data_IF_724990878285
#
_entry.id   IF_724990878285
#
_cell.length_a   1.000
_cell.length_b   1.000
_cell.length_c   1.000
_cell.angle_alpha   90.00
_cell.angle_beta   90.00
_cell.angle_gamma   90.00
#
_symmetry.space_group_name_H-M   'P 1'
#
loop_
_entity.id
_entity.type
_entity.pdbx_description
1 polymer ?
#
# COMPACT_ATOMS: atom_id res chain seq x y z
N UNK A 1 -14.97 7.74 -0.65
CA UNK A 1 -14.61 6.84 0.13
C UNK A 1 -15.02 7.49 1.82
N UNK A 2 -14.50 8.34 2.45
CA UNK A 2 -14.29 8.89 3.67
C UNK A 2 -15.69 8.78 3.99
N UNK A 3 -16.42 9.98 3.15
CA UNK A 3 -17.79 10.17 3.18
C UNK A 3 -18.89 8.99 3.59
N UNK A 4 -18.80 8.13 1.96
CA UNK A 4 -19.48 6.91 2.60
C UNK A 4 -18.93 5.84 4.16
N UNK A 5 -18.12 5.70 4.56
CA UNK A 5 -17.51 5.51 5.49
C UNK A 5 -18.53 5.91 6.99
N UNK A 6 -18.22 7.29 6.71
CA UNK A 6 -18.56 8.33 7.76
C UNK A 6 -20.25 7.87 8.08
N UNK A 7 -20.97 8.06 6.62
CA UNK A 7 -22.48 8.07 6.45
C UNK A 7 -22.89 6.70 7.59
N UNK A 8 -21.69 5.77 7.52
CA UNK A 8 -22.40 4.51 8.05
C UNK A 8 -21.57 4.26 9.29
N UNK A 9 -21.29 5.15 9.66
CA UNK A 9 -20.76 5.29 11.02
C UNK A 9 -19.46 3.59 11.34
N UNK A 10 -19.08 3.36 10.60
CA UNK A 10 -18.26 2.98 10.35
C UNK A 10 -16.62 2.85 10.65
N UNK A 11 -15.87 2.01 11.53
CA UNK A 11 -14.23 2.63 12.26
C UNK A 11 -13.57 2.41 11.03
N UNK A 12 -13.00 3.45 10.41
CA UNK A 12 -11.44 3.73 9.64
C UNK A 12 -10.54 2.97 11.12
N UNK A 13 -9.28 1.84 10.20
CA UNK A 13 -8.86 1.41 11.00
C UNK A 13 -7.01 1.91 10.21
N UNK A 14 -6.43 2.85 10.57
CA UNK A 14 -4.88 2.85 9.54
C UNK A 14 -3.73 1.94 9.74
N UNK A 15 -2.83 1.88 8.76
CA UNK A 15 -2.87 2.94 7.71
C UNK A 15 -3.93 3.10 6.75
N UNK A 16 -4.17 3.70 5.53
CA UNK A 16 -4.14 4.05 3.93
C UNK A 16 -3.29 3.18 3.50
N UNK A 17 -4.26 2.29 2.21
CA UNK A 17 -2.87 2.02 1.82
C UNK A 17 -3.06 1.95 -0.40
N UNK A 18 -2.34 1.44 -1.20
CA UNK A 18 -2.37 1.65 -2.26
C UNK A 18 -1.80 -0.11 -2.57
N UNK A 19 -2.37 -1.05 -3.36
CA UNK A 19 -2.40 -1.92 -3.93
C UNK A 19 -1.84 -1.50 -5.34
N UNK A 20 -0.37 -2.04 -5.80
CA UNK A 20 -0.18 -2.06 -7.56
C UNK A 20 -0.51 -3.44 -8.13
N UNK A 21 -1.52 -3.66 -9.39
CA UNK A 21 -1.25 -4.43 -9.74
C UNK A 21 -0.48 -3.90 -11.16
N UNK A 22 0.21 -5.55 -12.10
CA UNK A 22 0.66 -5.11 -12.92
C UNK A 22 -0.66 -5.00 -14.00
N UNK A 23 -0.42 -4.07 -15.03
CA UNK A 23 -2.01 -3.46 -15.90
C UNK A 23 -1.94 -4.16 -16.76
N UNK A 24 -2.98 -4.42 -17.76
CA UNK A 24 -3.15 -5.37 -19.14
C UNK A 24 -2.14 -4.65 -19.94
N UNK A 25 -1.78 -3.58 -20.42
CA UNK A 25 -0.47 -3.00 -20.96
C UNK A 25 0.91 -2.86 -20.47
N UNK A 26 1.76 -2.44 -20.95
CA UNK A 26 2.68 -1.78 -20.74
C UNK A 26 2.98 -0.47 -19.69
N UNK A 27 1.88 0.21 -20.29
CA UNK A 27 1.46 1.58 -20.24
C UNK A 27 0.38 2.10 -18.93
N UNK A 28 -0.34 0.54 -18.67
CA UNK A 28 -1.64 1.17 -18.02
C UNK A 28 -1.46 0.75 -16.53
N UNK A 29 -0.87 1.34 -15.69
CA UNK A 29 -1.54 1.26 -14.36
C UNK A 29 -2.53 0.68 -13.66
N UNK A 30 -3.00 -0.33 -13.04
CA UNK A 30 -4.05 -1.07 -12.73
C UNK A 30 -3.48 -0.75 -10.62
N UNK A 31 -4.28 -0.07 -10.27
CA UNK A 31 -4.36 0.22 -8.75
C UNK A 31 -5.30 0.02 -7.83
N UNK A 32 -5.28 -0.12 -6.37
CA UNK A 32 -6.69 -0.01 -5.67
C UNK A 32 -6.36 0.64 -4.54
N UNK A 33 -6.77 1.66 -4.11
CA UNK A 33 -6.93 2.89 -2.98
C UNK A 33 -7.48 1.76 -1.87
N UNK A 34 -7.10 1.65 -0.44
CA UNK A 34 -8.02 0.85 0.40
C UNK A 34 -7.81 1.59 1.41
N UNK A 35 -8.91 1.46 2.14
CA UNK A 35 -8.63 2.09 3.75
C UNK A 35 -9.38 0.62 4.09
N UNK A 36 -8.54 0.44 5.70
CA UNK A 36 -9.10 -0.81 6.25
C UNK A 36 -9.92 -0.26 7.11
N UNK A 37 -11.08 -1.02 7.33
CA UNK A 37 -12.35 -0.90 8.21
C UNK A 37 -12.42 -1.74 9.72
N UNK A 38 -13.26 -1.59 10.33
CA UNK A 38 -13.28 -2.27 11.44
C UNK A 38 -15.57 -2.15 11.36
N UNK A 39 -16.20 -3.17 10.96
CA UNK A 39 -17.24 -3.29 10.97
C UNK A 39 -17.56 -3.26 9.30
N UNK A 40 -18.96 -3.79 9.35
CA UNK A 40 -19.93 -3.95 7.75
C UNK A 40 -20.03 -2.49 6.92
N UNK A 41 -19.61 -2.49 5.91
CA UNK A 41 -19.90 -1.38 4.54
C UNK A 41 -20.64 -2.09 3.82
N UNK A 42 -21.80 -1.16 3.15
CA UNK A 42 -22.56 -1.67 2.17
C UNK A 42 -21.57 -1.32 0.83
N UNK A 43 -21.32 -2.46 -0.17
CA UNK A 43 -20.85 -2.16 -1.20
C UNK A 43 -21.79 -1.44 -2.33
N UNK A 44 -20.94 -0.40 -2.99
CA UNK A 44 -21.23 0.56 -4.43
C UNK A 44 -20.68 -0.21 -5.81
N UNK A 45 -21.27 0.60 -6.50
CA UNK A 45 -20.32 0.18 -7.97
C UNK A 45 -19.02 0.62 -7.95
N UNK A 46 -18.38 1.45 -7.13
CA UNK A 46 -17.08 2.01 -6.89
C UNK A 46 -16.37 1.76 -5.95
N UNK A 47 -16.88 0.91 -4.65
CA UNK A 47 -16.36 0.96 -3.06
C UNK A 47 -16.90 -0.73 -3.26
N UNK A 48 -15.94 -1.54 -3.11
CA UNK A 48 -16.00 -2.64 -3.04
C UNK A 48 -15.62 -3.40 -1.64
N UNK A 49 -15.99 -4.38 -0.97
CA UNK A 49 -15.71 -5.00 0.13
C UNK A 49 -15.06 -6.31 0.15
N UNK A 50 -13.61 -6.16 0.49
CA UNK A 50 -12.92 -7.53 0.41
C UNK A 50 -12.38 -7.82 1.62
N UNK A 51 -11.54 -9.04 2.53
CA UNK A 51 -10.97 -9.26 3.09
C UNK A 51 -9.12 -9.50 2.47
N UNK A 52 -8.60 -8.68 3.00
CA UNK A 52 -7.03 -8.62 2.49
C UNK A 52 -6.55 -9.66 3.27
N UNK A 53 -6.27 -10.86 2.46
CA UNK A 53 -5.58 -12.01 2.97
C UNK A 53 -4.36 -11.85 3.29
N UNK A 54 -3.88 -12.69 4.20
CA UNK A 54 -2.23 -12.54 4.79
C UNK A 54 -1.43 -13.02 3.88
N UNK A 55 -0.01 -12.32 3.57
CA UNK A 55 1.14 -13.17 2.95
C UNK A 55 2.08 -13.48 4.02
N UNK A 56 2.40 -14.72 3.29
CA UNK A 56 3.20 -15.52 4.07
C UNK A 56 4.68 -14.79 4.67
N UNK A 57 5.24 -14.36 3.01
CA UNK A 57 6.53 -13.97 3.45
C UNK A 57 6.29 -12.40 2.65
N UNK A 58 6.56 -11.28 3.58
CA UNK A 58 6.82 -9.82 2.61
C UNK A 58 8.51 -9.40 3.28
N UNK A 59 8.90 -8.88 1.50
CA UNK A 59 9.90 -7.56 2.20
C UNK A 59 9.22 -6.35 2.39
N UNK A 60 9.71 -5.81 3.44
CA UNK A 60 9.34 -4.45 3.78
C UNK A 60 10.86 -3.16 4.16
N UNK A 61 9.97 -1.94 3.39
CA UNK A 61 11.10 -0.78 3.79
C UNK A 61 10.08 0.13 4.21
N UNK A 62 10.89 0.93 4.89
CA UNK A 62 10.37 2.54 5.49
C UNK A 62 10.78 3.13 5.22
N UNK A 63 10.44 3.95 4.46
CA UNK A 63 10.73 5.46 3.70
C UNK A 63 10.63 6.70 4.49
N UNK A 64 11.04 7.16 4.99
CA UNK A 64 11.28 8.69 5.81
C UNK A 64 11.38 10.16 4.71
N UNK A 65 10.30 10.61 4.23
CA UNK A 65 10.54 11.99 4.01
C UNK A 65 9.32 11.97 2.19
N UNK A 66 9.43 12.76 1.67
CA UNK A 66 8.33 13.05 0.74
C UNK A 66 8.34 12.14 -0.68
N UNK A 67 6.97 12.15 -0.73
CA UNK A 67 6.78 11.22 -1.76
C UNK A 67 7.71 10.87 -3.53
N UNK A 68 7.87 12.19 -3.54
CA UNK A 68 8.92 12.16 -4.60
C UNK A 68 10.43 11.62 -4.66
N UNK A 69 10.81 11.06 -3.52
CA UNK A 69 12.08 10.33 -2.95
C UNK A 69 11.63 8.81 -2.74
N UNK A 70 10.29 8.52 -2.94
CA UNK A 70 9.96 7.29 -2.89
C UNK A 70 10.97 6.00 -3.56
N UNK A 71 11.10 6.40 -4.97
CA UNK A 71 11.87 5.44 -5.90
C UNK A 71 13.71 4.86 -5.12
N UNK A 72 13.73 6.04 -4.32
CA UNK A 72 14.95 5.44 -3.77
C UNK A 72 14.87 4.09 -2.76
N UNK A 73 13.90 4.02 -2.25
CA UNK A 73 13.25 3.26 -0.94
C UNK A 73 12.71 1.94 -1.70
N UNK A 74 12.42 1.89 -2.96
CA UNK A 74 12.13 1.02 -3.78
C UNK A 74 13.37 0.17 -4.84
N UNK A 75 14.41 0.80 -4.92
CA UNK A 75 15.57 0.97 -5.57
C UNK A 75 16.51 -0.27 -4.18
N UNK A 76 16.67 0.35 -3.02
CA UNK A 76 16.81 -0.07 -2.40
C UNK A 76 16.07 -1.72 -1.81
N UNK A 77 15.15 -2.02 -1.97
CA UNK A 77 14.56 -2.89 -1.39
C UNK A 77 14.43 -4.47 -2.58
N UNK A 78 14.87 -3.82 -3.90
CA UNK A 78 15.00 -4.75 -5.35
C UNK A 78 16.57 -4.50 -5.13
N UNK A 79 17.46 -3.94 -5.11
CA UNK A 79 18.64 -4.86 -4.42
C UNK A 79 19.05 -5.62 -3.48
N UNK A 80 18.28 -5.31 -2.39
CA UNK A 80 18.30 -6.73 -1.65
C UNK A 80 17.59 -7.54 -1.91
N UNK A 81 16.55 -7.69 -2.47
CA UNK A 81 15.72 -8.79 -2.81
C UNK A 81 16.86 -9.50 -4.04
N UNK A 82 17.47 -9.10 -4.59
CA UNK A 82 18.58 -9.56 -5.46
C UNK A 82 19.85 -10.30 -4.84
N UNK A 83 20.28 -9.35 -4.11
CA UNK A 83 20.95 -9.76 -3.25
C UNK A 83 20.94 -11.13 -2.50
N UNK A 84 19.96 -11.28 -1.88
CA UNK A 84 19.17 -12.37 -0.95
C UNK A 84 18.67 -13.48 -1.60
N UNK A 85 18.91 -13.38 -3.09
CA UNK A 85 18.25 -14.40 -3.52
C UNK A 85 16.36 -14.56 -3.38
N UNK A 86 15.60 -13.45 -3.74
CA UNK A 86 14.00 -13.55 -3.26
C UNK A 86 13.38 -13.16 -4.76
N UNK A 87 12.02 -13.87 -5.02
CA UNK A 87 11.20 -13.17 -5.84
C UNK A 87 10.54 -12.81 -5.61
N UNK A 88 10.19 -11.77 -6.34
CA UNK A 88 8.62 -10.85 -6.17
C UNK A 88 7.46 -12.01 -6.86
N UNK A 89 6.42 -12.24 -6.04
CA UNK A 89 5.33 -13.39 -6.26
C UNK A 89 4.02 -12.29 -6.22
N UNK A 90 3.88 -11.52 -6.35
CA UNK A 90 2.53 -10.61 -6.05
C UNK A 90 2.56 -9.19 -6.31
N UNK A 91 1.04 -8.64 -6.14
CA UNK A 91 1.07 -6.83 -6.49
C UNK A 91 1.93 -6.59 -4.77
N UNK A 92 2.49 -5.13 -5.19
CA UNK A 92 3.28 -4.47 -4.23
C UNK A 92 1.98 -3.96 -3.36
N UNK A 93 2.62 -3.27 -2.50
CA UNK A 93 1.51 -2.18 -1.55
C UNK A 93 2.55 -1.13 -0.97
N UNK A 94 1.83 0.49 -1.02
CA UNK A 94 2.00 1.12 -0.12
C UNK A 94 1.26 1.48 0.95
N UNK A 95 1.96 1.74 2.12
CA UNK A 95 1.09 1.73 3.66
C UNK A 95 1.79 3.46 3.82
N UNK A 96 0.52 4.21 4.13
CA UNK A 96 1.27 5.39 4.40
C UNK A 96 0.27 5.90 6.07
N UNK A 97 1.95 5.58 6.47
CA UNK A 97 1.65 5.73 7.57
C UNK A 97 1.71 7.12 8.81
N UNK A 98 2.44 7.94 7.60
CA UNK A 98 2.39 9.41 8.07
C UNK A 98 1.88 10.05 6.72
N UNK A 99 1.14 11.06 6.58
CA UNK A 99 1.15 11.81 5.74
C UNK A 99 0.43 13.47 5.84
N UNK A 100 -0.08 13.91 4.98
CA UNK A 100 -0.91 15.06 5.28
C UNK A 100 -1.60 15.33 6.44
N UNK A 101 -2.11 14.38 7.14
CA UNK A 101 -3.20 14.22 7.88
C UNK A 101 -2.32 14.34 9.10
N UNK A 102 -1.18 14.09 8.88
CA UNK A 102 -0.27 13.70 10.15
C UNK A 102 0.42 15.41 10.57
N UNK A 103 1.08 16.21 9.41
CA UNK A 103 2.25 17.17 9.18
C UNK A 103 1.93 17.76 7.71
N UNK A 104 2.28 18.92 7.78
CA UNK A 104 2.43 20.08 6.84
C UNK A 104 4.14 20.17 6.08
N UNK A 105 4.84 19.12 7.02
CA UNK A 105 6.22 18.80 6.36
C UNK A 105 6.63 17.51 5.48
N UNK A 106 6.37 17.71 4.15
CA UNK A 106 6.75 16.53 3.79
C UNK A 106 8.01 15.89 4.07
N UNK A 107 9.10 16.07 4.45
CA UNK A 107 10.24 15.38 5.15
C UNK A 107 9.85 14.25 6.13
N UNK A 108 8.83 14.59 6.87
CA UNK A 108 8.06 13.96 8.35
C UNK A 108 7.20 13.08 7.51
N UNK A 109 6.77 12.58 6.47
CA UNK A 109 5.66 11.79 5.90
C UNK A 109 6.64 10.22 6.18
N UNK A 110 5.88 8.96 6.17
CA UNK A 110 6.29 8.13 6.78
C UNK A 110 5.81 6.97 5.68
N UNK A 111 6.36 6.11 4.41
CA UNK A 111 5.50 5.25 3.76
C UNK A 111 6.28 3.81 3.88
N UNK A 112 5.36 2.83 4.09
CA UNK A 112 6.08 1.01 3.92
C UNK A 112 5.73 0.83 2.62
N UNK A 113 6.53 -0.08 1.94
CA UNK A 113 6.56 -0.30 0.38
C UNK A 113 6.79 -1.74 1.06
N UNK A 114 5.84 -2.72 0.31
CA UNK A 114 5.68 -4.02 0.70
C UNK A 114 5.66 -4.71 -0.89
N UNK A 115 6.60 -5.66 -0.59
CA UNK A 115 6.35 -7.20 -1.71
C UNK A 115 6.64 -7.99 -1.49
N UNK A 116 5.70 -8.98 -2.09
CA UNK A 116 5.26 -10.58 -1.40
C UNK A 116 6.44 -11.47 -2.26
N UNK A 117 6.76 -11.69 -1.29
CA UNK A 117 8.50 -12.37 -2.15
C UNK A 117 8.11 -14.17 -1.13
N UNK A 118 8.87 -14.48 -2.60
CA UNK A 118 9.54 -16.14 -2.04
C UNK A 118 11.03 -16.56 -2.15
N UNK A 119 11.88 -17.34 -1.39
CA UNK A 119 12.93 -17.84 -1.77
C UNK A 119 12.99 -18.38 -3.24
N UNK A 120 13.92 -17.48 -4.13
CA UNK A 120 14.53 -18.14 -5.36
C UNK A 120 15.20 -20.20 -4.86
#
# INVERSE_FOLDING_TARGET
MGEHIEKHGVKVVPPCMVIYYQGSSDSSIDAEVIEPISGDLPETDRIKIKILEGVTEMACVVHKGTYQTLHNAYSSLLNWLEENRYEIVGPQRELYLAGEWSTTDTNEYITEIQCPVRKA
#
